data_IF_225172631659
#
_entry.id   IF_225172631659
#
_cell.length_a   1.000
_cell.length_b   1.000
_cell.length_c   1.000
_cell.angle_alpha   90.00
_cell.angle_beta   90.00
_cell.angle_gamma   90.00
#
_symmetry.space_group_name_H-M   'P 1'
#
loop_
_entity.id
_entity.type
_entity.pdbx_description
1 polymer ?
#
# COMPACT_ATOMS: atom_id res chain seq x y z
N UNK A 1 -28.13 -33.03 4.30
CA UNK A 1 -27.32 -32.19 3.79
C UNK A 1 -28.50 -31.02 4.29
N UNK A 2 -27.65 -30.35 5.54
CA UNK A 2 -29.22 -29.07 6.01
C UNK A 2 -28.43 -27.39 5.06
N UNK A 3 -29.25 -27.11 4.45
CA UNK A 3 -29.02 -25.80 4.08
C UNK A 3 -29.06 -25.04 4.60
N UNK A 4 -27.47 -24.00 5.13
CA UNK A 4 -28.30 -22.89 5.85
C UNK A 4 -28.54 -21.83 4.91
N UNK A 5 -29.57 -21.38 5.23
CA UNK A 5 -30.33 -20.31 4.44
C UNK A 5 -29.35 -19.10 4.73
N UNK A 6 -29.56 -18.60 4.21
CA UNK A 6 -28.61 -16.84 4.02
C UNK A 6 -29.26 -15.91 4.43
N UNK A 7 -29.62 -15.41 5.73
CA UNK A 7 -29.67 -13.94 6.08
C UNK A 7 -30.37 -12.95 5.11
N UNK A 8 -31.35 -12.38 4.67
CA UNK A 8 -31.46 -12.05 3.87
C UNK A 8 -30.40 -10.54 3.82
N UNK A 9 -29.85 -10.21 2.51
CA UNK A 9 -29.05 -8.89 2.37
C UNK A 9 -30.10 -7.62 2.65
N UNK A 10 -29.37 -6.63 3.43
CA UNK A 10 -29.94 -5.41 3.96
C UNK A 10 -30.31 -4.64 2.80
N UNK A 11 -31.56 -3.55 2.44
CA UNK A 11 -32.30 -3.29 1.23
C UNK A 11 -32.07 -1.87 1.73
N UNK A 12 -31.90 -0.76 0.83
CA UNK A 12 -31.65 0.23 0.93
C UNK A 12 -32.96 1.00 1.66
N UNK A 13 -32.98 1.54 2.25
CA UNK A 13 -34.26 1.90 3.08
C UNK A 13 -35.40 1.62 4.15
N UNK A 14 -34.53 0.15 4.17
CA UNK A 14 -35.20 -0.71 5.74
C UNK A 14 -35.07 -0.42 7.30
N UNK A 15 -34.05 1.18 7.24
CA UNK A 15 -33.62 1.29 8.52
C UNK A 15 -32.48 0.78 9.21
N UNK A 16 -31.53 -0.18 8.36
CA UNK A 16 -30.62 -0.92 8.36
C UNK A 16 -29.05 -0.36 8.03
N UNK A 17 -28.02 -0.20 8.83
CA UNK A 17 -26.57 0.57 8.20
C UNK A 17 -26.80 0.24 6.61
N UNK A 18 -26.60 0.74 5.96
CA UNK A 18 -26.21 0.35 5.05
C UNK A 18 -24.93 -0.35 4.73
N UNK A 19 -24.01 -1.38 3.63
CA UNK A 19 -23.22 -2.35 4.01
C UNK A 19 -21.71 -1.82 4.49
N UNK A 20 -21.56 -0.57 4.84
CA UNK A 20 -20.73 0.26 4.95
C UNK A 20 -19.58 0.22 3.17
N UNK A 21 -18.32 0.48 3.64
CA UNK A 21 -17.19 0.35 3.26
C UNK A 21 -16.70 -1.15 2.79
N UNK A 22 -16.64 -1.34 1.46
CA UNK A 22 -16.33 -2.88 0.87
C UNK A 22 -14.80 -2.71 2.04
N UNK A 23 -14.21 -4.32 2.88
CA UNK A 23 -12.99 -4.37 3.76
C UNK A 23 -11.98 -4.55 2.14
N UNK A 24 -10.53 -3.58 2.79
CA UNK A 24 -9.82 -3.43 1.85
C UNK A 24 -9.51 -2.36 0.52
N UNK A 25 -10.82 -1.84 0.29
CA UNK A 25 -10.81 -0.42 -0.84
C UNK A 25 -9.98 0.61 -0.05
N UNK A 26 -9.10 0.74 -0.75
CA UNK A 26 -8.29 2.26 -0.54
C UNK A 26 -8.72 3.17 0.39
N UNK A 27 -8.09 4.15 1.39
CA UNK A 27 -8.31 5.57 1.91
C UNK A 27 -8.42 6.19 0.59
N UNK A 28 -9.99 7.10 -0.12
CA UNK A 28 -9.59 7.92 -1.33
C UNK A 28 -8.55 9.39 -1.12
N UNK A 29 -8.13 9.66 0.18
CA UNK A 29 -7.39 10.58 -0.07
C UNK A 29 -5.91 10.21 -0.09
N UNK A 30 -5.52 9.05 0.45
CA UNK A 30 -4.34 8.28 0.08
C UNK A 30 -4.12 7.76 -1.31
N UNK A 31 -5.33 7.31 -1.84
CA UNK A 31 -5.28 6.84 -3.38
C UNK A 31 -4.92 8.18 -4.50
N UNK A 32 -5.19 9.19 -4.06
CA UNK A 32 -5.44 10.27 -4.65
C UNK A 32 -3.52 11.15 -4.57
N UNK A 33 -3.35 10.71 -3.27
CA UNK A 33 -1.74 11.00 -2.74
C UNK A 33 -0.91 10.09 -3.86
N UNK A 34 -1.31 8.79 -3.80
CA UNK A 34 -0.38 7.93 -4.14
C UNK A 34 -0.25 8.37 -5.51
N UNK A 35 -1.49 8.66 -6.48
CA UNK A 35 -1.23 8.84 -7.98
C UNK A 35 -0.37 10.44 -8.15
N UNK A 36 -0.79 10.72 -7.44
CA UNK A 36 -0.51 12.22 -7.82
C UNK A 36 0.97 12.28 -7.77
N UNK A 37 1.90 11.49 -6.80
CA UNK A 37 3.48 11.06 -5.93
C UNK A 37 3.66 10.33 -7.24
N UNK A 38 3.48 9.01 -7.69
CA UNK A 38 3.65 8.87 -9.08
C UNK A 38 3.30 9.11 -10.02
N UNK A 39 2.52 10.12 -10.40
CA UNK A 39 3.04 10.69 -11.89
C UNK A 39 4.02 12.07 -12.00
N UNK A 40 4.04 12.48 -10.88
CA UNK A 40 5.44 13.77 -10.57
C UNK A 40 6.45 12.35 -10.77
N UNK A 41 6.82 11.84 -10.03
CA UNK A 41 7.90 10.73 -10.00
C UNK A 41 8.75 10.63 -11.46
N UNK A 42 6.99 9.92 -12.92
CA UNK A 42 7.27 9.79 -13.82
C UNK A 42 7.31 11.12 -14.98
N UNK A 43 7.21 12.15 -14.35
CA UNK A 43 7.43 13.25 -15.33
C UNK A 43 8.97 13.71 -15.03
N UNK A 44 9.46 13.48 -13.53
CA UNK A 44 10.60 13.91 -12.90
C UNK A 44 11.94 13.02 -13.90
N UNK A 45 11.45 12.17 -14.27
CA UNK A 45 11.64 11.28 -14.92
C UNK A 45 11.99 11.13 -16.41
N UNK A 46 11.19 11.95 -17.39
CA UNK A 46 11.19 12.57 -18.49
C UNK A 46 10.24 12.22 -19.22
N UNK A 47 8.91 11.79 -18.34
CA UNK A 47 7.84 11.46 -18.89
C UNK A 47 7.47 9.64 -19.21
N UNK A 48 6.13 9.61 -19.82
CA UNK A 48 6.39 7.99 -20.20
C UNK A 48 6.98 7.77 -21.75
N UNK A 49 7.39 6.49 -22.01
CA UNK A 49 6.53 5.27 -21.39
C UNK A 49 7.88 4.92 -20.07
N UNK A 50 8.86 5.31 -19.95
CA UNK A 50 9.91 4.96 -18.99
C UNK A 50 10.18 6.50 -17.71
N UNK A 51 9.30 7.20 -18.08
CA UNK A 51 9.74 8.03 -16.74
C UNK A 51 10.20 7.66 -15.44
N UNK A 52 8.95 6.98 -14.90
CA UNK A 52 9.08 6.44 -13.16
C UNK A 52 10.49 5.74 -13.10
N UNK A 53 11.03 4.52 -14.54
CA UNK A 53 12.32 3.42 -14.21
C UNK A 53 13.23 4.43 -14.41
N UNK A 54 13.36 5.82 -15.47
CA UNK A 54 14.01 6.99 -15.08
C UNK A 54 14.69 7.00 -14.14
N UNK A 55 13.58 7.72 -13.20
CA UNK A 55 13.61 8.32 -12.19
C UNK A 55 14.24 7.69 -11.02
N UNK A 56 13.99 6.03 -11.02
CA UNK A 56 14.45 5.31 -9.94
C UNK A 56 15.28 5.32 -10.66
N UNK A 57 16.69 5.19 -11.88
CA UNK A 57 17.77 4.67 -11.54
C UNK A 57 18.73 5.82 -11.52
N UNK A 58 18.14 6.99 -11.76
CA UNK A 58 18.86 8.58 -10.82
C UNK A 58 18.92 7.65 -9.55
N UNK A 59 17.68 7.97 -8.65
CA UNK A 59 18.10 7.63 -7.27
C UNK A 59 18.82 6.74 -6.79
N UNK A 60 18.84 5.40 -7.53
CA UNK A 60 19.63 4.34 -7.44
C UNK A 60 21.36 4.81 -7.36
N UNK A 61 21.81 5.81 -8.03
CA UNK A 61 22.84 6.25 -7.54
C UNK A 61 23.44 7.37 -6.77
N UNK A 62 21.94 8.15 -6.80
CA UNK A 62 22.42 9.38 -5.92
C UNK A 62 22.02 9.05 -4.71
N UNK A 63 20.98 8.42 -4.04
CA UNK A 63 20.09 7.82 -3.39
C UNK A 63 20.20 6.20 -3.08
N UNK A 64 21.52 5.71 -2.82
CA UNK A 64 21.66 3.99 -2.48
C UNK A 64 20.99 3.59 -1.64
N UNK A 65 21.36 4.34 -0.45
CA UNK A 65 20.26 3.90 0.99
C UNK A 65 18.96 3.48 0.87
N UNK A 66 18.18 4.78 0.30
CA UNK A 66 16.96 4.46 0.33
C UNK A 66 16.27 3.61 -1.11
N UNK A 67 17.24 3.74 -1.83
CA UNK A 67 16.66 3.02 -3.40
C UNK A 67 17.16 1.31 -2.55
N UNK A 68 17.95 1.57 -1.76
CA UNK A 68 18.23 -0.21 -0.85
C UNK A 68 17.04 -0.54 0.09
N UNK A 69 16.71 0.39 0.46
CA UNK A 69 15.25 0.09 1.36
C UNK A 69 13.72 -0.51 1.04
N UNK A 70 14.15 0.55 -0.74
CA UNK A 70 12.66 -0.44 -1.28
C UNK A 70 13.20 -1.92 -2.02
N UNK A 71 14.26 -1.83 -2.62
CA UNK A 71 15.01 -3.46 -3.03
C UNK A 71 14.17 -4.41 -1.81
N UNK A 72 14.84 -4.33 -0.60
CA UNK A 72 13.68 -4.84 0.18
C UNK A 72 12.90 -4.73 0.96
N UNK A 73 11.66 -3.75 0.05
CA UNK A 73 10.21 -3.81 0.47
C UNK A 73 9.34 -4.81 -0.48
N UNK A 74 10.21 -4.71 -1.98
CA UNK A 74 9.57 -5.92 -3.40
C UNK A 74 9.96 -6.81 -3.04
N UNK A 75 11.56 -7.30 -2.77
CA UNK A 75 11.88 -8.40 -2.81
C UNK A 75 10.99 -9.88 -2.07
N UNK A 76 10.57 -8.80 -0.59
CA UNK A 76 9.75 -9.76 0.42
C UNK A 76 8.20 -9.73 0.26
N UNK A 77 8.16 -8.78 -1.09
CA UNK A 77 6.30 -8.25 -1.13
C UNK A 77 6.26 -9.70 -2.39
N UNK A 78 7.04 -10.34 -3.01
CA UNK A 78 6.85 -10.98 -3.96
C UNK A 78 7.37 -12.26 -4.49
N UNK A 79 7.15 -12.94 -2.81
CA UNK A 79 7.24 -14.36 -1.85
C UNK A 79 5.43 -14.74 -1.93
N UNK A 80 4.90 -14.88 -2.41
CA UNK A 80 3.57 -16.03 -2.91
C UNK A 80 3.99 -16.88 -3.10
N UNK A 81 4.04 -18.10 -2.06
CA UNK A 81 4.11 -19.95 -1.91
C UNK A 81 4.08 -20.18 -0.87
N UNK A 82 3.77 -20.64 -0.53
CA UNK A 82 3.23 -21.92 0.46
C UNK A 82 4.76 -22.00 1.44
N UNK A 83 5.29 -21.78 2.51
CA UNK A 83 5.30 -22.01 3.60
C UNK A 83 5.36 -21.38 4.70
N UNK A 84 5.35 -22.16 5.74
CA UNK A 84 4.13 -21.47 6.84
C UNK A 84 5.39 -21.07 8.19
N UNK A 85 6.07 -20.23 7.68
CA UNK A 85 6.95 -18.90 9.15
C UNK A 85 7.96 -18.31 8.55
N UNK A 86 7.34 -16.84 8.09
CA UNK A 86 7.92 -15.70 8.61
C UNK A 86 6.81 -14.81 8.97
N UNK A 87 7.70 -14.25 10.03
CA UNK A 87 7.11 -13.27 11.06
C UNK A 87 7.82 -12.03 11.16
N UNK A 88 7.84 -11.07 10.24
CA UNK A 88 8.15 -9.65 9.97
C UNK A 88 7.72 -8.70 11.06
N UNK A 89 8.06 -7.95 12.06
CA UNK A 89 7.49 -7.12 12.95
C UNK A 89 8.37 -5.98 12.91
N UNK A 90 8.33 -4.93 12.43
CA UNK A 90 8.53 -3.86 12.28
C UNK A 90 7.59 -2.55 13.42
N UNK A 91 8.42 -2.58 14.36
CA UNK A 91 8.15 -1.17 15.42
C UNK A 91 8.79 -0.30 15.17
N UNK A 92 8.35 0.64 14.81
CA UNK A 92 9.25 1.99 14.97
C UNK A 92 8.75 2.86 16.07
N UNK A 93 9.34 2.91 17.18
CA UNK A 93 9.49 3.70 18.68
C UNK A 93 10.15 4.90 18.27
N UNK A 94 9.60 5.81 18.05
CA UNK A 94 10.45 7.02 18.28
C UNK A 94 10.19 7.68 19.51
N UNK A 95 11.51 7.30 20.51
CA UNK A 95 11.46 8.18 21.47
C UNK A 95 11.58 9.59 21.36
N UNK A 96 10.44 10.25 21.56
CA UNK A 96 10.02 12.13 21.64
C UNK A 96 11.16 12.50 22.79
N UNK A 97 12.08 12.53 22.84
CA UNK A 97 12.75 13.46 23.87
C UNK A 97 12.39 14.45 24.52
N UNK A 98 11.49 14.81 25.18
CA UNK A 98 11.23 16.26 25.74
C UNK A 98 11.99 16.28 26.96
N UNK A 99 13.20 17.77 26.02
CA UNK A 99 14.06 18.28 26.65
C UNK A 99 13.97 19.75 27.05
N UNK A 100 13.58 19.78 28.48
CA UNK A 100 13.63 21.26 28.96
C UNK A 100 12.20 22.24 28.38
#
# INVERSE_FOLDING_TARGET
MQVKETVKNPRPGDGTPGPGRPKGVPNRATALLKDAILKAAETAGGGEPDGLVNYLMVQARENPGPFMSLLGKVLPTQVSGEDKDIRVTIRQIVEGGDKD
#
